data_IF_824918134678
#
_entry.id   IF_824918134678
#
_cell.length_a   1.000
_cell.length_b   1.000
_cell.length_c   1.000
_cell.angle_alpha   90.00
_cell.angle_beta   90.00
_cell.angle_gamma   90.00
#
_symmetry.space_group_name_H-M   'P 1'
#
loop_
_entity.id
_entity.type
_entity.pdbx_description
1 polymer ?
#
# COMPACT_ATOMS: atom_id res chain seq x y z
N UNK A 1 -8.25 -30.41 8.49
CA UNK A 1 -7.40 -29.65 8.17
C UNK A 1 -7.79 -28.30 9.69
N UNK A 2 -6.19 -27.95 10.28
CA UNK A 2 -6.70 -26.99 11.45
C UNK A 2 -6.78 -25.65 10.55
N UNK A 3 -7.54 -24.43 10.87
CA UNK A 3 -7.58 -23.50 10.57
C UNK A 3 -6.45 -22.84 11.86
N UNK A 4 -5.30 -22.15 11.46
CA UNK A 4 -4.43 -21.20 12.49
C UNK A 4 -4.18 -20.11 11.80
N UNK A 5 -4.03 -18.96 12.94
CA UNK A 5 -3.78 -17.39 12.64
C UNK A 5 -2.86 -17.03 13.13
N UNK A 6 -1.00 -16.72 12.86
CA UNK A 6 0.40 -16.46 13.22
C UNK A 6 -0.34 -15.16 13.39
N UNK A 7 -0.28 -14.38 14.34
CA UNK A 7 0.12 -13.14 15.01
C UNK A 7 1.48 -12.57 15.73
N UNK A 8 1.75 -11.37 15.01
CA UNK A 8 3.35 -11.40 15.74
C UNK A 8 3.61 -10.65 16.84
N UNK A 9 3.87 -10.40 18.02
CA UNK A 9 4.15 -9.22 18.69
C UNK A 9 4.36 -7.99 17.80
N UNK A 10 4.34 -6.84 18.89
CA UNK A 10 4.69 -5.42 18.06
C UNK A 10 6.32 -5.28 18.24
N UNK A 11 6.61 -5.43 16.39
CA UNK A 11 7.99 -5.48 16.31
C UNK A 11 8.25 -3.92 15.55
N UNK A 12 9.89 -4.01 15.68
CA UNK A 12 10.74 -2.40 15.42
C UNK A 12 11.10 -3.26 14.09
N UNK A 13 11.58 -2.04 13.10
CA UNK A 13 11.85 -2.45 11.76
C UNK A 13 13.08 -3.65 11.90
N UNK A 14 14.29 -3.64 12.57
CA UNK A 14 15.77 -4.33 13.03
C UNK A 14 15.20 -6.12 13.25
N UNK A 15 14.15 -5.92 13.90
CA UNK A 15 13.46 -7.24 14.17
C UNK A 15 12.20 -8.13 12.94
N UNK A 16 12.80 -7.10 11.78
CA UNK A 16 12.27 -8.28 10.30
C UNK A 16 12.86 -9.19 10.25
N UNK A 17 14.05 -9.87 10.19
CA UNK A 17 14.74 -10.92 10.27
C UNK A 17 14.26 -11.86 11.02
N UNK A 18 13.83 -11.64 12.25
CA UNK A 18 13.16 -12.57 12.67
C UNK A 18 11.38 -12.96 12.87
N UNK A 19 11.12 -12.00 12.25
CA UNK A 19 9.74 -12.26 11.51
C UNK A 19 9.75 -13.63 10.61
N UNK A 20 10.74 -13.33 9.39
CA UNK A 20 11.07 -13.41 8.40
C UNK A 20 11.13 -15.19 8.70
N UNK A 21 12.06 -15.39 9.45
CA UNK A 21 12.30 -16.64 10.18
C UNK A 21 11.56 -17.97 10.85
N UNK A 22 10.09 -16.90 11.75
CA UNK A 22 9.62 -17.39 11.65
C UNK A 22 8.47 -18.49 10.57
N UNK A 23 8.50 -17.30 9.80
CA UNK A 23 7.53 -17.66 8.37
C UNK A 23 8.58 -19.01 7.54
N UNK A 24 9.32 -18.69 7.77
CA UNK A 24 10.37 -19.95 7.24
C UNK A 24 9.92 -21.16 8.17
N UNK A 25 10.23 -20.85 9.39
CA UNK A 25 9.90 -22.53 10.66
C UNK A 25 8.41 -22.56 9.92
N UNK A 26 7.00 -21.59 10.20
CA UNK A 26 6.00 -22.59 9.74
C UNK A 26 6.05 -22.93 8.31
N UNK A 27 6.21 -22.64 6.90
CA UNK A 27 6.66 -23.53 5.92
C UNK A 27 7.28 -24.71 6.19
N UNK A 28 8.29 -24.78 7.05
CA UNK A 28 9.51 -26.07 7.21
C UNK A 28 8.24 -27.06 7.61
N UNK A 29 7.93 -26.88 8.66
CA UNK A 29 6.66 -27.66 9.78
C UNK A 29 4.75 -28.11 8.55
N UNK A 30 5.65 -27.56 7.06
CA UNK A 30 4.74 -28.20 6.24
C UNK A 30 3.07 -27.70 6.33
N UNK A 31 3.12 -26.21 6.99
CA UNK A 31 1.71 -25.25 7.09
C UNK A 31 1.75 -24.39 5.71
N UNK A 32 0.27 -25.06 5.09
CA UNK A 32 -0.06 -24.23 3.43
C UNK A 32 -1.16 -23.24 3.86
N UNK A 33 -1.09 -22.29 2.69
CA UNK A 33 -2.07 -21.29 2.83
C UNK A 33 -2.75 -21.20 1.69
N UNK A 34 -4.40 -20.80 1.47
CA UNK A 34 -4.90 -20.69 0.19
C UNK A 34 -5.63 -19.31 -0.09
N UNK A 35 -6.62 -19.33 -1.07
CA UNK A 35 -6.70 -18.47 -1.47
C UNK A 35 -8.07 -17.61 -0.21
N UNK A 36 -8.18 -18.06 0.46
CA UNK A 36 -9.24 -17.82 1.71
C UNK A 36 -8.53 -16.93 2.79
N UNK A 37 -7.29 -16.80 2.77
CA UNK A 37 -6.05 -17.07 4.16
C UNK A 37 -5.30 -15.53 3.46
N UNK A 38 -5.48 -14.48 4.44
CA UNK A 38 -4.67 -12.86 4.07
C UNK A 38 -3.49 -13.21 5.00
N UNK A 39 -2.83 -11.65 4.54
CA UNK A 39 -1.83 -11.10 5.15
C UNK A 39 -2.31 -9.66 5.71
N UNK A 40 -2.20 -9.19 6.71
CA UNK A 40 -2.19 -8.11 7.24
C UNK A 40 -1.58 -7.67 7.79
N UNK A 41 -0.82 -6.40 7.78
CA UNK A 41 0.20 -5.70 8.13
C UNK A 41 -0.64 -4.46 8.80
N UNK A 42 0.11 -4.47 10.42
CA UNK A 42 -0.94 -3.10 11.23
C UNK A 42 0.57 -2.20 11.49
N UNK A 43 0.58 -1.43 11.27
CA UNK A 43 1.25 -0.07 11.53
C UNK A 43 1.29 0.97 12.06
N UNK A 44 1.76 1.00 13.65
CA UNK A 44 1.85 1.97 14.91
C UNK A 44 0.83 3.67 14.15
N UNK A 45 -0.38 4.21 14.20
CA UNK A 45 -0.41 5.32 13.80
C UNK A 45 -0.50 6.52 14.86
N UNK A 46 0.65 6.18 15.50
CA UNK A 46 1.01 7.39 16.79
C UNK A 46 1.70 8.43 15.96
N UNK A 47 2.43 8.55 15.16
CA UNK A 47 2.97 9.42 14.69
C UNK A 47 1.98 10.26 13.21
N UNK A 48 1.01 9.47 13.07
CA UNK A 48 -0.35 9.92 12.27
C UNK A 48 -1.05 10.96 12.53
N UNK A 49 -1.49 11.99 11.79
CA UNK A 49 -2.15 13.10 12.28
C UNK A 49 -3.56 13.24 11.41
N UNK A 50 -4.83 14.04 11.41
CA UNK A 50 -5.69 14.22 10.31
C UNK A 50 -5.16 14.21 8.79
N UNK A 51 -4.61 15.03 8.72
CA UNK A 51 -3.83 15.29 7.54
C UNK A 51 -3.26 13.86 6.67
N UNK A 52 -2.12 13.31 7.19
CA UNK A 52 -1.29 11.94 7.28
C UNK A 52 -2.27 11.21 7.16
N UNK A 53 -3.40 10.76 7.71
CA UNK A 53 -4.56 9.84 7.33
C UNK A 53 -5.52 9.92 6.00
N UNK A 54 -5.31 11.49 5.84
CA UNK A 54 -6.39 11.64 4.69
C UNK A 54 -5.36 11.50 3.24
N UNK A 55 -4.12 11.38 3.38
CA UNK A 55 -2.89 11.64 2.45
C UNK A 55 -2.97 9.90 2.01
N UNK A 56 -2.95 9.05 3.27
CA UNK A 56 -3.01 7.43 3.03
C UNK A 56 -4.72 7.07 1.96
N UNK A 57 -5.84 7.82 2.28
CA UNK A 57 -6.35 7.27 1.83
C UNK A 57 -6.81 7.92 0.29
N UNK A 58 -6.07 8.89 0.02
CA UNK A 58 -5.68 9.69 -1.67
C UNK A 58 -4.59 8.63 -2.04
N UNK A 59 -3.45 8.81 -1.55
CA UNK A 59 -2.42 6.93 -2.08
C UNK A 59 -3.29 6.56 -2.47
N UNK A 60 -3.66 5.36 -1.45
CA UNK A 60 -4.44 4.24 -1.49
C UNK A 60 -5.30 4.72 -3.03
N UNK A 61 -6.54 5.56 -2.53
CA UNK A 61 -7.16 5.44 -4.00
C UNK A 61 -6.62 5.89 -5.74
N UNK A 62 -5.27 6.59 -5.34
CA UNK A 62 -4.58 6.89 -6.21
C UNK A 62 -3.76 4.96 -6.69
N UNK A 63 -3.33 4.65 -6.52
CA UNK A 63 -2.63 3.49 -6.44
C UNK A 63 -3.26 1.99 -6.19
N UNK A 64 -4.13 1.84 -6.20
CA UNK A 64 -4.80 0.78 -5.07
C UNK A 64 -4.77 -0.13 -6.96
N UNK A 65 -5.53 0.32 -8.20
CA UNK A 65 -5.58 -0.33 -9.17
C UNK A 65 -4.41 -1.08 -9.56
N UNK A 66 -3.18 -0.05 -9.47
CA UNK A 66 -1.87 -1.00 -10.23
C UNK A 66 -1.58 -1.55 -8.81
N UNK A 67 -1.49 -1.58 -7.66
CA UNK A 67 -1.10 -1.81 -6.39
C UNK A 67 -1.58 -3.51 -6.08
N UNK A 68 -3.36 -3.20 -6.51
CA UNK A 68 -4.10 -4.83 -6.64
C UNK A 68 -3.81 -5.90 -8.09
N UNK A 69 -3.03 -4.98 -9.44
CA UNK A 69 -2.74 -5.97 -10.01
C UNK A 69 -0.83 -6.57 -9.92
N UNK A 70 -0.26 -5.57 -9.47
CA UNK A 70 1.31 -5.89 -8.89
C UNK A 70 1.18 -7.17 -7.66
N UNK A 71 0.26 -7.21 -6.54
CA UNK A 71 0.09 -8.00 -5.85
C UNK A 71 -0.87 -9.15 -5.79
N UNK A 72 -1.46 -9.66 -7.13
CA UNK A 72 -2.48 -10.84 -7.63
C UNK A 72 -3.30 -10.61 -6.72
N UNK A 73 -4.38 -9.45 -6.06
CA UNK A 73 -5.15 -9.28 -5.61
C UNK A 73 -6.41 -10.85 -5.27
N UNK A 74 -6.86 -11.63 -5.23
CA UNK A 74 -7.77 -12.41 -5.37
C UNK A 74 -8.95 -11.90 -5.49
N UNK A 75 -9.71 -11.64 -6.36
CA UNK A 75 -11.01 -10.97 -6.63
C UNK A 75 -12.21 -11.33 -5.85
N UNK A 76 -11.93 -12.69 -5.30
CA UNK A 76 -13.32 -13.10 -3.85
C UNK A 76 -12.73 -12.11 -2.76
N UNK A 77 -11.36 -11.88 -2.81
CA UNK A 77 -10.69 -11.25 -1.46
C UNK A 77 -11.37 -9.66 -1.55
N UNK A 78 -11.12 -9.38 -2.90
CA UNK A 78 -11.30 -7.64 -3.17
C UNK A 78 -12.74 -6.93 -2.40
N UNK A 79 -13.51 -7.96 -3.76
CA UNK A 79 -15.29 -8.07 -3.01
C UNK A 79 -15.72 -8.14 -1.61
N UNK A 80 -15.31 -9.48 -0.66
CA UNK A 80 -15.25 -9.30 0.69
C UNK A 80 -14.77 -8.99 1.41
N UNK A 81 -13.34 -8.74 1.62
CA UNK A 81 -12.52 -8.40 2.72
C UNK A 81 -11.75 -7.39 2.44
N UNK A 82 -10.85 -6.96 1.09
CA UNK A 82 -10.08 -5.80 0.72
C UNK A 82 -11.06 -4.79 -0.13
N UNK A 83 -11.75 -4.11 0.14
CA UNK A 83 -12.49 -2.48 -1.25
C UNK A 83 -11.59 -2.22 -1.31
N UNK A 84 -11.76 -1.15 -2.13
CA UNK A 84 -11.20 -0.34 -2.32
C UNK A 84 -11.56 1.35 -1.93
N UNK A 85 -10.66 2.13 -1.85
CA UNK A 85 -11.16 2.83 -1.70
C UNK A 85 -12.25 4.39 -2.15
N UNK A 86 -13.40 4.46 -1.54
CA UNK A 86 -14.02 5.12 -2.53
C UNK A 86 -14.34 6.28 -2.33
N UNK A 87 -14.62 6.60 -4.17
CA UNK A 87 -14.01 8.42 -4.63
C UNK A 87 -14.92 9.53 -3.58
N UNK A 88 -16.02 9.34 -2.82
CA UNK A 88 -17.13 10.04 -2.13
C UNK A 88 -16.64 10.20 -0.84
N UNK A 89 -15.58 9.18 -0.21
CA UNK A 89 -14.95 9.17 0.95
C UNK A 89 -14.19 10.06 0.85
N UNK A 90 -12.73 10.00 -0.13
CA UNK A 90 -12.03 11.15 -0.76
C UNK A 90 -12.26 12.17 -0.45
N UNK A 91 -13.00 12.53 -1.34
CA UNK A 91 -13.67 13.93 -1.53
C UNK A 91 -14.15 14.50 -0.58
N UNK A 92 -15.07 13.65 0.67
CA UNK A 92 -15.04 14.21 1.99
C UNK A 92 -13.95 14.65 2.75
N UNK A 93 -13.12 13.31 2.81
CA UNK A 93 -11.57 13.90 3.48
C UNK A 93 -11.13 14.58 3.30
N UNK A 94 -10.71 15.27 1.94
CA UNK A 94 -10.28 16.17 1.69
C UNK A 94 -10.71 17.61 2.24
N UNK A 95 -12.13 17.91 2.19
CA UNK A 95 -12.58 19.10 2.49
C UNK A 95 -12.36 19.19 4.19
N UNK A 96 -12.16 18.48 4.43
CA UNK A 96 -11.85 18.82 6.15
C UNK A 96 -10.17 19.61 5.76
N UNK A 97 -10.15 20.53 6.86
CA UNK A 97 -8.80 21.37 7.52
C UNK A 97 -8.10 20.99 7.61
N UNK A 98 -6.65 21.50 7.01
CA UNK A 98 -5.03 20.85 7.12
C UNK A 98 -4.93 20.71 8.52
N UNK A 99 -5.90 20.70 9.36
CA UNK A 99 -5.39 21.27 11.22
C UNK A 99 -4.65 20.03 11.57
N UNK A 100 -3.62 20.53 11.84
CA UNK A 100 -2.25 19.15 12.73
C UNK A 100 -2.67 18.35 13.69
N UNK A 101 -3.64 18.69 14.60
CA UNK A 101 -4.52 18.23 15.47
C UNK A 101 -4.53 17.00 15.48
N UNK A 102 -4.35 16.80 16.86
CA UNK A 102 -4.34 15.04 16.70
C UNK A 102 -6.18 14.64 16.85
N UNK A 103 -6.89 15.54 16.69
CA UNK A 103 -8.83 14.98 16.28
C UNK A 103 -8.90 14.67 15.27
N UNK A 104 -9.34 13.12 15.69
CA UNK A 104 -9.30 12.85 14.16
C UNK A 104 -11.28 12.41 14.26
N UNK A 105 -11.86 12.66 15.01
CA UNK A 105 -13.53 12.77 14.87
C UNK A 105 -13.88 13.37 13.97
N UNK A 106 -13.60 14.73 12.85
CA UNK A 106 -13.96 14.25 11.45
C UNK A 106 -13.86 13.71 10.71
N UNK A 107 -12.47 13.22 11.17
CA UNK A 107 -12.19 11.88 9.67
C UNK A 107 -13.03 10.75 10.08
N UNK A 108 -12.96 10.51 11.38
CA UNK A 108 -14.16 9.31 12.10
C UNK A 108 -15.13 9.40 11.70
N UNK A 109 -16.02 10.89 11.75
CA UNK A 109 -17.64 10.77 11.16
C UNK A 109 -17.32 10.40 9.28
N UNK A 110 -16.77 10.79 8.86
CA UNK A 110 -16.60 10.51 7.26
C UNK A 110 -16.25 9.00 6.64
N UNK A 111 -15.33 8.20 8.02
CA UNK A 111 -15.21 6.90 7.51
C UNK A 111 -16.05 6.18 7.78
N UNK A 112 -17.27 6.12 9.12
CA UNK A 112 -18.10 5.43 9.39
C UNK A 112 -19.45 5.99 8.75
N UNK A 113 -19.29 7.09 7.84
CA UNK A 113 -20.53 7.63 6.84
C UNK A 113 -21.89 8.41 8.01
N UNK A 114 -21.21 8.81 9.26
CA UNK A 114 -22.02 8.99 10.30
C UNK A 114 -22.50 8.31 11.24
N UNK A 115 -22.22 7.44 11.37
CA UNK A 115 -22.17 5.75 12.48
C UNK A 115 -21.13 6.19 12.86
N UNK A 116 -21.74 5.47 14.17
CA UNK A 116 -20.88 5.26 15.76
C UNK A 116 -20.39 3.85 15.52
N UNK A 117 -19.46 3.69 14.58
CA UNK A 117 -18.67 2.65 14.52
C UNK A 117 -17.53 2.04 14.76
N UNK A 118 -16.97 3.33 15.65
CA UNK A 118 -15.51 2.83 16.73
C UNK A 118 -15.66 1.67 17.70
N UNK A 119 -17.02 2.00 18.43
CA UNK A 119 -17.09 0.83 19.69
C UNK A 119 -17.22 -0.72 19.09
N UNK A 120 -17.61 -1.02 17.68
CA UNK A 120 -17.69 -2.66 17.37
C UNK A 120 -16.64 -3.01 16.68
N UNK A 121 -16.32 -3.51 17.38
CA UNK A 121 -15.06 -4.33 16.96
C UNK A 121 -14.82 -5.00 15.61
N UNK A 122 -15.93 -5.37 15.20
CA UNK A 122 -16.56 -6.14 13.85
C UNK A 122 -17.30 -5.00 12.53
N UNK A 123 -17.14 -3.95 12.86
CA UNK A 123 -17.66 -2.68 11.97
C UNK A 123 -17.29 -3.20 10.35
N UNK A 124 -18.14 -2.70 9.68
CA UNK A 124 -18.24 -3.42 8.08
C UNK A 124 -16.86 -2.74 7.22
N UNK A 125 -17.03 -1.31 7.84
CA UNK A 125 -15.54 -0.59 7.42
C UNK A 125 -14.07 -1.12 7.87
N UNK A 126 -13.85 -2.21 8.34
CA UNK A 126 -12.64 -3.43 8.49
C UNK A 126 -12.53 -3.64 7.21
N UNK A 127 -13.12 -3.85 6.23
CA UNK A 127 -13.34 -5.11 5.04
C UNK A 127 -12.53 -3.34 3.59
N UNK A 128 -12.19 -2.75 3.88
CA UNK A 128 -11.30 -1.70 3.30
C UNK A 128 -10.01 -2.51 2.98
N UNK A 129 -9.15 -2.02 1.60
CA UNK A 129 -8.01 -2.40 1.46
C UNK A 129 -7.09 -1.60 2.16
N UNK A 130 -7.10 -0.58 2.58
CA UNK A 130 -6.54 0.06 3.44
C UNK A 130 -7.75 0.69 4.82
N UNK A 131 -8.05 -0.71 6.13
CA UNK A 131 -8.81 -0.26 7.17
C UNK A 131 -7.92 0.84 8.12
N UNK A 132 -8.54 2.14 8.11
CA UNK A 132 -8.90 2.90 9.22
C UNK A 132 -9.49 2.77 10.22
N UNK A 133 -10.51 2.00 10.26
CA UNK A 133 -11.41 1.31 11.83
C UNK A 133 -10.33 1.11 12.38
N UNK A 134 -8.95 0.48 12.14
CA UNK A 134 -7.98 -0.04 12.89
C UNK A 134 -7.27 1.00 13.99
N UNK A 135 -7.24 2.25 12.94
CA UNK A 135 -6.70 3.76 13.54
C UNK A 135 -7.38 3.90 15.01
N UNK A 136 -9.05 4.49 14.92
CA UNK A 136 -9.58 4.34 15.59
C UNK A 136 -9.88 3.38 17.14
N UNK A 137 -9.84 2.03 16.69
CA UNK A 137 -10.24 1.06 17.71
C UNK A 137 -8.79 0.46 18.09
N UNK A 138 -7.89 0.73 17.64
CA UNK A 138 -6.40 -0.12 18.29
C UNK A 138 -5.27 0.75 17.80
N UNK A 139 -5.24 2.25 17.02
CA UNK A 139 -3.93 3.03 17.14
C UNK A 139 -3.35 2.53 16.04
N UNK A 140 -3.98 1.75 15.10
CA UNK A 140 -2.69 1.13 14.30
C UNK A 140 -3.18 1.23 12.87
N UNK A 141 -2.73 1.52 11.78
CA UNK A 141 -2.99 1.51 10.57
C UNK A 141 -3.19 0.15 9.84
N UNK A 142 -3.85 -0.59 9.21
CA UNK A 142 -3.96 -2.04 8.80
C UNK A 142 -4.23 -1.99 7.05
N UNK A 143 -3.32 -2.66 6.83
CA UNK A 143 -3.26 -3.01 5.22
C UNK A 143 -3.94 -4.27 5.20
N UNK A 144 -4.91 -4.89 4.84
CA UNK A 144 -5.75 -6.36 3.97
C UNK A 144 -5.73 -6.55 2.88
N UNK A 145 -4.73 -6.01 2.23
CA UNK A 145 -5.28 -5.89 0.47
C UNK A 145 -4.26 -7.05 -0.36
N UNK A 146 -3.29 -8.24 1.32
CA UNK A 146 -2.00 -8.73 0.55
C UNK A 146 -2.70 -10.46 0.57
N UNK A 147 -2.69 -11.00 -0.26
CA UNK A 147 -3.00 -12.63 -0.31
C UNK A 147 -1.72 -13.00 1.00
N UNK A 148 -2.39 -14.39 1.27
CA UNK A 148 -1.26 -14.97 2.63
C UNK A 148 -0.10 -15.59 1.57
N UNK A 149 0.69 -15.54 2.40
CA UNK A 149 2.35 -16.21 1.79
C UNK A 149 2.72 -16.70 2.77
N UNK A 150 3.70 -17.68 2.50
CA UNK A 150 4.94 -18.41 3.16
C UNK A 150 5.92 -18.37 2.74
N UNK A 151 6.16 -17.35 2.04
CA UNK A 151 7.46 -16.52 1.32
C UNK A 151 8.02 -15.81 2.11
N UNK A 152 8.85 -15.71 2.87
CA UNK A 152 9.50 -14.72 3.66
C UNK A 152 9.86 -13.64 3.43
N UNK A 153 10.44 -13.50 2.45
CA UNK A 153 11.29 -12.47 1.75
C UNK A 153 9.80 -11.24 0.54
N UNK A 154 8.27 -12.36 0.88
CA UNK A 154 7.46 -11.88 -0.06
C UNK A 154 6.79 -11.01 1.18
N UNK A 155 6.61 -11.85 2.64
CA UNK A 155 6.04 -10.92 3.43
C UNK A 155 6.70 -10.09 3.92
N UNK A 156 8.19 -9.63 3.98
CA UNK A 156 9.16 -8.82 4.41
C UNK A 156 8.57 -7.23 3.26
N UNK A 157 8.46 -7.77 2.35
CA UNK A 157 8.33 -6.81 0.78
C UNK A 157 6.79 -6.19 1.27
N UNK A 158 5.96 -6.61 1.57
CA UNK A 158 4.51 -6.34 1.86
C UNK A 158 4.74 -5.20 3.11
N UNK A 159 5.62 -5.68 4.37
CA UNK A 159 5.81 -4.94 5.38
C UNK A 159 6.75 -3.76 4.54
N UNK A 160 7.58 -3.77 4.45
CA UNK A 160 8.46 -2.86 4.19
C UNK A 160 7.17 -1.83 2.76
N UNK A 161 6.28 -2.22 1.78
CA UNK A 161 5.70 -0.97 1.17
C UNK A 161 4.80 -0.51 2.17
N UNK A 162 4.25 -1.36 3.40
CA UNK A 162 2.93 -0.27 4.03
C UNK A 162 4.03 0.59 4.95
N UNK A 163 5.36 0.55 5.32
CA UNK A 163 5.85 1.46 6.07
C UNK A 163 6.24 2.78 5.47
N UNK A 164 6.34 2.16 4.08
CA UNK A 164 7.03 3.29 3.14
C UNK A 164 5.81 4.10 2.73
N UNK A 165 4.71 3.18 2.43
CA UNK A 165 3.70 4.76 1.79
C UNK A 165 2.98 4.61 3.49
N UNK A 166 3.32 4.80 4.63
CA UNK A 166 2.45 5.24 5.94
C UNK A 166 3.79 6.48 5.52
N UNK A 167 5.32 5.98 5.93
CA UNK A 167 6.38 7.52 5.73
C UNK A 167 5.80 8.46 4.57
N UNK A 168 5.38 8.78 3.67
CA UNK A 168 5.09 9.13 2.54
C UNK A 168 4.16 10.12 2.78
N UNK A 169 2.71 9.11 3.67
CA UNK A 169 1.83 9.96 3.77
C UNK A 169 1.90 10.96 5.06
N UNK A 170 2.69 10.65 6.25
CA UNK A 170 3.52 11.76 6.95
C UNK A 170 4.00 12.75 6.29
N UNK A 171 5.11 12.41 5.57
CA UNK A 171 5.66 13.50 4.79
C UNK A 171 4.76 14.60 3.68
N UNK A 172 3.96 13.91 3.04
CA UNK A 172 2.99 14.76 2.52
C UNK A 172 2.54 15.64 2.62
N UNK A 173 2.45 16.80 2.10
CA UNK A 173 1.27 18.38 2.59
C UNK A 173 0.18 18.23 1.80
N UNK A 174 -0.18 17.63 1.21
CA UNK A 174 -1.34 17.68 0.51
C UNK A 174 -1.83 16.18 -0.25
N UNK A 175 -3.35 15.95 -0.18
CA UNK A 175 -3.76 14.88 -0.47
C UNK A 175 -4.03 14.72 -1.68
N UNK A 176 -3.48 13.16 -3.01
CA UNK A 176 -3.86 13.06 -4.01
C UNK A 176 -5.20 12.84 -4.18
N UNK A 177 -5.86 13.41 -5.05
CA UNK A 177 -7.23 12.96 -5.49
C UNK A 177 -7.29 12.24 -7.13
N UNK A 178 -6.36 12.17 -7.38
CA UNK A 178 -6.57 11.25 -8.58
C UNK A 178 -5.80 10.23 -9.18
N UNK A 179 -6.69 8.94 -9.88
CA UNK A 179 -5.97 7.97 -9.82
C UNK A 179 -5.39 8.35 -10.99
N UNK A 180 -4.09 7.01 -10.70
CA UNK A 180 -2.53 6.56 -11.66
C UNK A 180 -3.14 5.79 -12.44
N UNK A 181 -3.15 6.45 -14.08
CA UNK A 181 -3.36 5.90 -15.15
C UNK A 181 -1.82 5.33 -15.72
N UNK A 182 -1.67 4.58 -16.65
CA UNK A 182 -0.31 4.12 -17.38
C UNK A 182 -0.45 3.19 -18.30
N UNK A 183 -0.06 3.41 -19.50
CA UNK A 183 0.14 2.41 -20.71
C UNK A 183 1.48 1.04 -19.95
N UNK A 184 2.39 2.13 -19.37
CA UNK A 184 3.79 1.06 -18.65
C UNK A 184 3.15 1.10 -17.52
N UNK A 185 2.60 0.31 -16.58
CA UNK A 185 2.43 0.15 -15.36
C UNK A 185 3.50 -0.15 -14.64
N UNK A 186 4.57 -1.23 -15.11
CA UNK A 186 5.98 -1.61 -14.54
C UNK A 186 6.65 -0.78 -14.20
N UNK A 187 6.90 0.25 -15.51
CA UNK A 187 7.81 1.48 -15.17
C UNK A 187 7.35 2.38 -14.18
N UNK A 188 5.46 3.04 -13.96
CA UNK A 188 5.20 4.09 -13.40
C UNK A 188 5.17 2.87 -11.93
N UNK A 189 4.88 2.13 -11.34
CA UNK A 189 4.91 1.13 -10.27
C UNK A 189 6.32 1.49 -9.90
N UNK A 190 7.60 0.98 -10.68
CA UNK A 190 8.84 0.87 -10.09
C UNK A 190 9.29 2.47 -9.56
N UNK A 191 9.09 3.04 -10.39
CA UNK A 191 9.16 4.65 -10.18
C UNK A 191 8.44 5.15 -9.08
N UNK A 192 7.02 4.73 -8.74
CA UNK A 192 6.87 5.41 -7.71
C UNK A 192 7.54 4.37 -5.92
N UNK A 193 8.05 3.05 -6.46
CA UNK A 193 8.69 2.33 -4.89
C UNK A 193 9.71 3.12 -5.17
N UNK A 194 10.04 3.89 -6.06
CA UNK A 194 11.99 4.44 -5.69
C UNK A 194 11.65 5.58 -5.17
N UNK A 195 10.68 6.41 -5.81
CA UNK A 195 9.91 7.71 -4.57
C UNK A 195 9.54 7.50 -3.03
N UNK A 196 8.95 6.21 -3.18
CA UNK A 196 8.61 5.25 -1.53
C UNK A 196 10.05 5.77 -0.89
N UNK A 197 11.36 5.83 -1.33
CA UNK A 197 12.69 5.08 -0.83
C UNK A 197 12.49 3.71 -0.56
N UNK A 198 12.56 3.36 -1.18
CA UNK A 198 12.70 1.48 -1.91
C UNK A 198 13.49 1.65 -2.81
N UNK A 199 14.54 2.48 -2.80
CA UNK A 199 15.90 2.38 -3.58
C UNK A 199 17.04 1.54 -2.91
N UNK A 200 18.05 1.38 -3.56
CA UNK A 200 19.15 1.07 -3.45
C UNK A 200 19.30 -0.61 -3.29
N UNK A 201 20.59 -0.94 -2.84
CA UNK A 201 20.61 -2.09 -3.24
C UNK A 201 19.59 -2.97 -1.74
N UNK A 202 19.41 -2.44 -0.68
CA UNK A 202 18.65 -2.97 0.82
C UNK A 202 17.49 -3.34 0.02
N UNK A 203 16.65 -2.47 -0.34
CA UNK A 203 15.24 -3.30 -1.19
C UNK A 203 14.60 -3.61 -2.56
N UNK A 204 16.36 -4.26 -2.77
CA UNK A 204 15.82 -4.67 -4.24
C UNK A 204 14.86 -5.98 -4.17
N UNK A 205 15.41 -6.55 -3.16
CA UNK A 205 14.68 -8.18 -3.14
C UNK A 205 12.67 -7.69 -2.74
N UNK A 206 12.44 -6.34 -2.26
CA UNK A 206 11.24 -5.95 -1.86
C UNK A 206 10.40 -5.75 -3.41
N UNK A 207 11.34 -4.82 -4.24
CA UNK A 207 11.33 -4.10 -5.16
C UNK A 207 10.43 -5.35 -6.22
N UNK A 208 11.73 -6.41 -6.67
CA UNK A 208 11.45 -7.88 -7.31
C UNK A 208 10.16 -8.39 -7.05
N UNK A 209 9.74 -8.56 -5.23
CA UNK A 209 8.59 -9.08 -5.39
C UNK A 209 7.50 -8.35 -5.52
N UNK A 210 7.81 -7.16 -5.51
CA UNK A 210 6.25 -6.22 -5.73
C UNK A 210 6.43 -6.17 -7.66
N UNK A 211 7.17 -5.90 -7.78
CA UNK A 211 7.06 -5.76 -9.47
C UNK A 211 6.56 -7.06 -10.30
N UNK A 212 7.31 -8.13 -9.57
CA UNK A 212 7.11 -9.56 -9.96
C UNK A 212 5.71 -10.02 -11.44
N UNK A 213 4.67 -9.20 -10.73
CA UNK A 213 3.42 -9.50 -11.54
C UNK A 213 2.68 -8.52 -12.71
N UNK A 214 3.44 -7.24 -12.63
CA UNK A 214 3.43 -6.26 -13.80
C UNK A 214 4.23 -6.53 -15.20
N UNK A 215 3.18 -6.15 -16.18
CA UNK A 215 4.16 -5.96 -17.55
C UNK A 215 4.50 -4.97 -17.78
N UNK A 216 6.00 -4.82 -18.82
CA UNK A 216 6.39 -3.53 -19.58
C UNK A 216 7.74 -3.61 -19.40
N UNK A 217 8.11 -2.55 -19.71
CA UNK A 217 10.00 -1.87 -19.71
C UNK A 217 10.16 -1.13 -18.26
N UNK A 218 11.00 -1.86 -17.59
CA UNK A 218 11.43 -1.18 -16.62
C UNK A 218 12.20 0.09 -16.78
N UNK A 219 12.93 0.23 -18.31
CA UNK A 219 13.53 1.18 -18.00
C UNK A 219 12.87 2.14 -18.53
N UNK A 220 11.79 2.57 -19.77
CA UNK A 220 11.23 3.23 -20.63
C UNK A 220 10.03 3.35 -20.44
N UNK A 221 9.79 4.35 -19.93
CA UNK A 221 7.88 4.80 -19.74
C UNK A 221 7.09 4.69 -20.88
N UNK A 222 7.71 4.85 -22.15
CA UNK A 222 7.38 4.55 -23.09
C UNK A 222 7.79 3.57 -24.38
N UNK A 223 6.99 3.22 -25.09
CA UNK A 223 7.66 1.84 -25.73
C UNK A 223 8.55 2.78 -27.01
N UNK A 224 9.60 2.21 -27.35
CA UNK A 224 11.29 2.72 -27.79
C UNK A 224 10.37 3.01 -29.23
N UNK A 225 9.19 2.22 -29.87
CA UNK A 225 8.92 2.79 -31.27
C UNK A 225 7.59 4.34 -31.30
N UNK A 226 7.68 4.59 -30.18
CA UNK A 226 6.58 5.53 -29.93
C UNK A 226 7.62 6.75 -29.13
N UNK A 227 9.14 7.15 -29.20
CA UNK A 227 9.87 8.14 -29.27
C UNK A 227 9.46 8.79 -30.33
N UNK A 228 8.57 10.41 -30.60
CA UNK A 228 8.60 11.06 -31.18
C UNK A 228 10.27 11.33 -31.75
N UNK A 229 10.31 11.35 -32.84
CA UNK A 229 11.79 11.90 -33.96
C UNK A 229 12.26 13.06 -33.04
N UNK A 230 11.17 14.35 -33.29
CA UNK A 230 11.68 15.43 -32.85
C UNK A 230 12.78 15.37 -31.53
N UNK A 231 12.70 13.86 -30.61
CA UNK A 231 14.13 14.81 -29.28
C UNK A 231 15.40 14.11 -29.70
N UNK A 232 15.31 12.89 -31.21
CA UNK A 232 16.43 13.23 -31.42
C UNK A 232 17.25 14.44 -32.02
N UNK A 233 16.01 15.72 -33.11
CA UNK A 233 16.80 16.38 -33.31
C UNK A 233 17.36 17.55 -32.22
N UNK A 234 16.28 17.63 -31.03
CA UNK A 234 17.08 18.66 -30.33
C UNK A 234 18.32 17.89 -29.71
N UNK A 235 18.75 16.76 -29.28
CA UNK A 235 20.38 16.38 -29.17
C UNK A 235 21.32 16.58 -29.85
N UNK A 236 21.09 16.21 -31.43
CA UNK A 236 22.16 16.69 -32.35
C UNK A 236 22.64 17.96 -32.45
N UNK A 237 21.06 19.25 -32.00
CA UNK A 237 21.65 20.60 -32.73
C UNK A 237 22.49 20.80 -30.60
N UNK A 238 22.54 20.20 -29.49
CA UNK A 238 22.80 20.70 -28.65
C UNK A 238 23.75 20.38 -28.45
N UNK A 239 24.64 19.29 -29.61
CA UNK A 239 25.83 18.73 -29.92
C UNK A 239 26.76 19.83 -30.48
N UNK A 240 26.18 20.29 -31.68
CA UNK A 240 26.93 21.72 -32.63
C UNK A 240 26.65 23.19 -31.99
N UNK A 241 26.72 23.29 -30.72
CA UNK A 241 26.60 24.55 -30.60
C UNK A 241 28.04 24.51 -29.24
#
# INVERSE_FOLDING_TARGET
MYRVEMVSPKLTYPELPKFQECVRRVRQVGAKVNSSCGLHVHVDASNHNRQSLKNLIGIMYSKEDMLFKALKVNESRVAQYCQKVREPMLRKARRLSSDETKNLTALEEIWYEGDVGRREHYNWTRYYALNLHSVFYRGTVEWRCFNSTLHAGRAAAYINLCLAISAQAIAQRSTVMRKTQSDNELFTFRTWLVRLGLNGREFKNTRNHLLANLEGDRAWRYDKDRYPANQKKKRSNEKER
#
